data_IF_290368418967
#
_entry.id   IF_290368418967
#
_cell.length_a   1.000
_cell.length_b   1.000
_cell.length_c   1.000
_cell.angle_alpha   90.00
_cell.angle_beta   90.00
_cell.angle_gamma   90.00
#
_symmetry.space_group_name_H-M   'P 1'
#
loop_
_entity.id
_entity.type
_entity.pdbx_description
1 polymer ?
#
# COMPACT_ATOMS: atom_id res chain seq x y z
N UNK A 1 -18.37 -59.89 -62.52
CA UNK A 1 -17.08 -59.48 -62.00
C UNK A 1 -16.92 -58.49 -61.32
N UNK A 2 -15.87 -58.49 -60.84
CA UNK A 2 -15.28 -57.38 -59.60
C UNK A 2 -16.19 -57.79 -57.65
N UNK A 3 -15.34 -58.34 -57.26
CA UNK A 3 -15.16 -58.50 -55.94
C UNK A 3 -14.48 -57.36 -55.35
N UNK A 4 -14.67 -56.63 -54.51
CA UNK A 4 -14.22 -56.02 -53.68
C UNK A 4 -13.21 -55.99 -52.66
N UNK A 5 -12.14 -55.93 -52.37
CA UNK A 5 -11.37 -56.18 -51.16
C UNK A 5 -11.35 -56.04 -49.70
N UNK A 6 -10.80 -56.59 -48.68
CA UNK A 6 -10.67 -56.51 -47.59
C UNK A 6 -9.49 -55.43 -47.21
N UNK A 7 -10.58 -54.60 -46.38
CA UNK A 7 -9.50 -53.51 -45.99
C UNK A 7 -8.85 -54.16 -44.58
N UNK A 8 -6.96 -53.89 -44.39
CA UNK A 8 -6.37 -54.37 -43.01
C UNK A 8 -6.81 -53.04 -42.19
N UNK A 9 -7.56 -53.52 -41.36
CA UNK A 9 -7.52 -52.87 -39.59
C UNK A 9 -6.22 -52.79 -39.42
N UNK A 10 -5.05 -51.47 -38.91
CA UNK A 10 -3.77 -51.83 -38.46
C UNK A 10 -4.56 -51.23 -36.68
N UNK A 11 -3.93 -52.36 -35.83
CA UNK A 11 -3.81 -51.87 -34.59
C UNK A 11 -3.05 -50.50 -33.75
N UNK A 12 -3.30 -49.76 -32.83
CA UNK A 12 -3.12 -49.01 -32.40
C UNK A 12 -2.16 -49.33 -31.59
N UNK A 13 -0.88 -48.28 -31.98
CA UNK A 13 0.22 -48.50 -31.34
C UNK A 13 0.07 -47.85 -29.70
N UNK A 14 -0.26 -48.27 -28.91
CA UNK A 14 -0.41 -47.86 -26.71
C UNK A 14 1.11 -47.50 -26.84
N UNK A 15 1.47 -46.71 -26.64
CA UNK A 15 2.98 -46.26 -25.70
C UNK A 15 2.46 -46.60 -24.34
N UNK A 16 3.29 -47.04 -23.93
CA UNK A 16 3.64 -47.48 -22.57
C UNK A 16 3.67 -46.74 -21.60
N UNK A 17 2.73 -45.67 -20.94
CA UNK A 17 2.89 -44.40 -19.83
C UNK A 17 3.94 -44.81 -18.82
N UNK A 18 4.70 -44.31 -18.91
CA UNK A 18 5.68 -43.79 -18.17
C UNK A 18 5.33 -44.00 -16.65
N UNK A 19 5.41 -45.21 -15.55
CA UNK A 19 5.09 -45.63 -14.53
C UNK A 19 5.73 -44.19 -14.05
N UNK A 20 4.81 -43.87 -12.78
CA UNK A 20 4.83 -42.67 -11.74
C UNK A 20 5.49 -43.54 -10.40
N UNK A 21 6.74 -43.09 -10.42
CA UNK A 21 7.89 -43.08 -9.44
C UNK A 21 7.29 -42.32 -8.34
N UNK A 22 6.06 -42.63 -7.46
CA UNK A 22 5.97 -42.14 -6.34
C UNK A 22 6.74 -42.17 -5.77
N UNK A 23 7.23 -40.49 -5.40
CA UNK A 23 8.37 -40.15 -4.40
C UNK A 23 7.85 -40.16 -3.20
N UNK A 24 8.49 -41.07 -2.18
CA UNK A 24 8.04 -41.62 -0.62
C UNK A 24 8.22 -40.46 0.20
N UNK A 25 8.86 -39.36 -0.46
CA UNK A 25 9.19 -38.20 0.36
C UNK A 25 8.20 -36.86 1.06
N UNK A 26 6.72 -37.42 0.01
CA UNK A 26 5.60 -36.18 0.39
C UNK A 26 5.20 -36.68 1.31
N UNK A 27 4.94 -37.77 1.30
CA UNK A 27 3.88 -38.30 3.07
C UNK A 27 4.66 -37.80 4.29
N UNK A 28 5.08 -37.61 4.64
CA UNK A 28 6.40 -37.07 5.57
C UNK A 28 6.35 -36.10 6.21
N UNK A 29 6.11 -34.58 5.49
CA UNK A 29 6.37 -33.81 4.87
C UNK A 29 4.47 -33.13 5.48
N UNK A 30 3.43 -33.66 5.05
CA UNK A 30 2.19 -33.69 5.33
C UNK A 30 1.62 -33.49 6.95
N UNK A 31 2.49 -35.37 7.13
CA UNK A 31 1.78 -35.53 8.72
C UNK A 31 2.78 -34.47 9.56
N UNK A 32 4.16 -34.26 9.62
CA UNK A 32 4.57 -32.96 10.39
C UNK A 32 3.85 -31.69 10.37
N UNK A 33 2.99 -31.26 9.46
CA UNK A 33 2.36 -30.36 8.85
C UNK A 33 0.97 -30.28 10.03
N UNK A 34 0.69 -31.27 9.77
CA UNK A 34 -0.64 -31.37 10.10
C UNK A 34 -0.68 -31.76 11.88
N UNK A 35 0.59 -32.11 12.72
CA UNK A 35 0.79 -32.20 13.89
C UNK A 35 1.04 -30.92 14.75
N UNK A 36 1.36 -30.15 13.83
CA UNK A 36 1.80 -28.45 14.11
C UNK A 36 0.19 -28.12 14.41
N UNK A 37 -0.26 -27.77 13.60
CA UNK A 37 -1.82 -27.61 13.54
C UNK A 37 -2.86 -27.74 14.73
N UNK A 38 -2.45 -29.55 15.06
CA UNK A 38 -2.80 -29.70 16.06
C UNK A 38 -2.92 -28.91 17.64
N UNK A 39 -1.00 -29.12 17.52
CA UNK A 39 -0.53 -28.22 18.55
C UNK A 39 -0.76 -27.09 18.71
N UNK A 40 -0.56 -25.76 17.47
CA UNK A 40 -1.14 -24.88 17.51
C UNK A 40 -2.59 -24.29 17.65
N UNK A 41 -3.62 -25.71 17.52
CA UNK A 41 -5.39 -25.64 17.53
C UNK A 41 -5.50 -25.66 19.49
N UNK A 42 -4.63 -26.56 19.96
CA UNK A 42 -4.86 -27.21 21.24
C UNK A 42 -3.85 -25.66 22.33
N UNK A 43 -3.16 -24.93 21.62
CA UNK A 43 -2.74 -23.72 22.21
C UNK A 43 -3.80 -22.80 22.14
N UNK A 44 -4.41 -22.22 21.36
CA UNK A 44 -5.24 -21.84 21.10
C UNK A 44 -6.81 -21.29 22.10
N UNK A 45 -6.75 -23.19 22.05
CA UNK A 45 -8.10 -23.27 23.41
C UNK A 45 -7.82 -23.08 24.34
N UNK A 46 -6.75 -23.76 24.92
CA UNK A 46 -6.09 -23.49 26.12
C UNK A 46 -5.96 -21.89 26.74
N UNK A 47 -5.72 -20.78 26.05
CA UNK A 47 -5.45 -19.71 26.37
C UNK A 47 -7.03 -19.13 26.01
N UNK A 48 -8.28 -19.51 25.17
CA UNK A 48 -9.47 -19.20 25.15
C UNK A 48 -10.07 -19.67 26.55
N UNK A 49 -9.58 -20.83 27.10
CA UNK A 49 -9.95 -21.47 28.54
C UNK A 49 -9.22 -20.39 29.59
N UNK A 50 -8.62 -19.58 29.49
CA UNK A 50 -7.95 -18.31 30.23
C UNK A 50 -6.77 -19.01 31.05
N UNK A 51 -6.29 -19.92 30.22
CA UNK A 51 -4.63 -20.70 30.96
C UNK A 51 -3.92 -19.77 31.00
N UNK A 52 -3.08 -19.15 32.01
CA UNK A 52 -1.92 -18.15 31.90
C UNK A 52 -0.84 -18.95 31.45
N UNK A 53 -0.52 -20.03 31.34
CA UNK A 53 0.53 -20.75 31.00
C UNK A 53 0.29 -20.61 30.04
N UNK A 54 -0.49 -21.26 29.08
CA UNK A 54 -0.70 -21.29 27.46
C UNK A 54 -0.52 -19.79 26.97
N UNK A 55 -0.72 -18.74 27.68
CA UNK A 55 -0.23 -17.34 27.15
C UNK A 55 1.39 -16.86 27.01
N UNK A 56 1.87 -17.62 28.06
CA UNK A 56 2.95 -17.70 28.11
C UNK A 56 3.86 -18.18 26.87
N UNK A 57 3.37 -19.55 26.97
CA UNK A 57 3.74 -20.36 25.89
C UNK A 57 3.38 -19.71 24.26
N UNK A 58 2.33 -18.99 24.36
CA UNK A 58 1.85 -18.81 22.96
C UNK A 58 2.49 -17.16 22.60
N UNK A 59 3.09 -16.52 23.73
CA UNK A 59 4.53 -15.59 23.57
C UNK A 59 5.43 -15.99 23.32
N UNK A 60 5.87 -16.61 24.01
CA UNK A 60 7.26 -17.44 24.02
C UNK A 60 7.22 -17.91 22.19
N UNK A 61 6.23 -18.23 22.05
CA UNK A 61 6.56 -19.37 20.45
C UNK A 61 6.24 -18.14 19.54
N UNK A 62 5.30 -17.26 19.29
CA UNK A 62 5.05 -16.23 18.35
C UNK A 62 5.61 -15.25 18.29
N UNK A 63 6.07 -14.75 19.56
CA UNK A 63 6.70 -12.88 19.66
C UNK A 63 7.96 -12.91 18.87
N UNK A 64 8.95 -13.84 18.76
CA UNK A 64 10.32 -13.32 17.74
C UNK A 64 9.73 -13.34 16.33
N UNK A 65 9.17 -14.39 15.99
CA UNK A 65 8.60 -14.56 14.31
C UNK A 65 7.69 -13.15 14.31
N UNK A 66 6.86 -13.03 14.86
CA UNK A 66 5.89 -11.77 14.91
C UNK A 66 6.84 -10.45 14.42
N UNK A 67 8.05 -9.80 15.20
CA UNK A 67 8.24 -9.19 15.25
C UNK A 67 8.97 -9.02 13.58
N UNK A 68 9.38 -10.06 13.54
CA UNK A 68 10.30 -10.29 12.34
C UNK A 68 8.96 -9.82 11.19
N UNK A 69 8.17 -10.56 11.25
CA UNK A 69 7.24 -10.37 10.10
C UNK A 69 6.90 -8.87 10.20
N UNK A 70 6.33 -8.28 11.09
CA UNK A 70 6.22 -6.90 11.01
C UNK A 70 7.24 -5.67 10.53
N UNK A 71 8.27 -6.29 11.06
CA UNK A 71 9.62 -5.48 10.39
C UNK A 71 9.33 -5.78 8.83
N UNK A 72 9.04 -6.62 8.49
CA UNK A 72 9.25 -7.15 6.63
C UNK A 72 7.83 -5.82 6.17
N UNK A 73 6.99 -5.96 6.96
CA UNK A 73 5.98 -5.19 6.49
C UNK A 73 5.69 -3.88 6.75
N UNK A 74 6.28 -3.20 7.56
CA UNK A 74 7.30 -1.77 7.48
C UNK A 74 7.49 -1.46 6.45
N UNK A 75 9.19 -2.08 5.61
CA UNK A 75 9.89 -2.03 5.08
C UNK A 75 10.92 -1.48 5.17
N UNK A 76 11.96 -1.55 4.50
CA UNK A 76 13.43 -0.53 4.69
C UNK A 76 13.04 0.43 5.97
N UNK A 77 12.43 1.52 5.06
CA UNK A 77 12.77 2.63 5.22
C UNK A 77 11.32 3.17 6.34
N UNK A 78 10.83 2.06 7.00
CA UNK A 78 10.55 2.40 8.39
C UNK A 78 10.21 1.15 9.51
N UNK A 79 11.81 0.79 9.36
CA UNK A 79 12.26 -0.39 10.03
C UNK A 79 12.57 0.05 11.61
N UNK A 80 11.80 1.21 12.37
CA UNK A 80 12.83 1.87 13.62
C UNK A 80 12.47 0.31 14.54
N UNK A 81 13.03 0.25 15.41
CA UNK A 81 12.66 -0.90 16.48
C UNK A 81 11.77 -0.61 17.30
N UNK A 82 11.83 0.83 17.22
CA UNK A 82 10.48 1.26 18.63
C UNK A 82 9.46 0.78 18.06
N UNK A 83 9.02 1.45 17.00
CA UNK A 83 7.60 1.09 15.82
C UNK A 83 7.10 -0.36 15.64
N UNK A 84 8.21 -1.16 15.69
CA UNK A 84 7.97 -2.39 15.50
C UNK A 84 7.23 -3.31 16.98
N UNK A 85 7.71 -2.96 18.16
CA UNK A 85 7.68 -3.44 19.12
C UNK A 85 6.11 -2.61 19.97
N UNK A 86 5.85 -1.06 18.86
CA UNK A 86 4.53 -0.67 19.60
C UNK A 86 3.43 -1.72 18.90
N UNK A 87 3.70 -2.06 17.77
CA UNK A 87 3.05 -2.31 16.80
C UNK A 87 2.60 -4.03 17.18
N UNK A 88 3.64 -4.66 17.39
CA UNK A 88 3.91 -5.87 18.15
C UNK A 88 2.75 -6.21 19.32
N UNK A 89 3.00 -4.81 20.41
CA UNK A 89 2.50 -4.51 21.78
C UNK A 89 1.27 -4.82 21.28
N UNK A 90 0.29 -3.75 19.94
CA UNK A 90 -0.54 -3.62 20.03
C UNK A 90 -1.83 -4.63 18.94
N UNK A 91 -0.77 -5.96 18.60
CA UNK A 91 -1.43 -6.60 18.18
C UNK A 91 -1.26 -8.11 19.90
N UNK A 92 -1.01 -7.72 20.43
CA UNK A 92 -0.82 -8.57 21.35
C UNK A 92 -2.14 -7.89 22.51
N UNK A 93 -2.03 -6.60 22.39
CA UNK A 93 -3.36 -6.39 23.19
C UNK A 93 -4.45 -6.83 22.24
N UNK A 94 -5.25 -6.57 20.96
CA UNK A 94 -5.99 -6.61 20.00
C UNK A 94 -6.43 -8.06 20.76
N UNK A 95 -5.31 -8.96 20.52
CA UNK A 95 -5.76 -10.11 20.72
C UNK A 95 -6.18 -10.80 22.23
N UNK A 96 -5.80 -9.79 23.41
CA UNK A 96 -6.11 -10.02 24.71
C UNK A 96 -6.95 -9.61 24.66
N UNK A 97 -7.05 -8.52 24.33
CA UNK A 97 -8.91 -7.46 24.38
C UNK A 97 -10.33 -8.23 24.26
N UNK A 98 -11.16 -7.96 24.44
CA UNK A 98 -12.39 -8.65 24.51
C UNK A 98 -12.34 -10.22 24.85
N UNK A 99 -11.67 -10.94 25.73
CA UNK A 99 -11.68 -12.31 26.42
C UNK A 99 -11.26 -12.71 25.35
N UNK A 100 -9.83 -12.83 24.44
CA UNK A 100 -9.71 -13.17 23.00
C UNK A 100 -10.63 -13.83 21.99
N UNK A 101 -11.82 -13.17 21.86
CA UNK A 101 -12.85 -12.64 21.00
C UNK A 101 -12.05 -13.28 19.43
N UNK A 102 -11.09 -12.33 19.27
CA UNK A 102 -10.20 -12.27 17.76
C UNK A 102 -9.16 -13.39 17.43
N UNK A 103 -8.55 -14.14 18.88
CA UNK A 103 -8.29 -15.20 18.44
C UNK A 103 -9.28 -16.27 18.65
N UNK A 104 -10.20 -16.28 18.76
CA UNK A 104 -11.37 -17.31 19.06
C UNK A 104 -11.81 -17.28 17.29
N UNK A 105 -11.13 -16.63 15.87
CA UNK A 105 -11.53 -17.02 15.04
C UNK A 105 -10.34 -17.46 14.43
N UNK A 106 -9.38 -17.89 14.93
CA UNK A 106 -8.30 -18.38 14.27
C UNK A 106 -9.22 -20.27 14.11
N UNK A 107 -9.04 -20.76 13.14
CA UNK A 107 -9.63 -21.95 12.98
C UNK A 107 -8.39 -22.72 11.62
N UNK A 108 -7.91 -24.06 12.83
CA UNK A 108 -6.82 -24.67 12.18
C UNK A 108 -6.97 -25.60 10.67
N UNK A 109 -8.32 -25.52 10.71
CA UNK A 109 -9.03 -26.37 9.29
C UNK A 109 -8.78 -25.70 8.08
N UNK A 110 -8.54 -24.47 8.02
CA UNK A 110 -7.61 -23.98 6.80
C UNK A 110 -6.61 -23.99 7.08
N UNK A 111 -5.86 -24.95 7.20
CA UNK A 111 -4.71 -25.33 7.22
C UNK A 111 -3.38 -24.39 7.57
N UNK A 112 -3.71 -22.65 8.10
CA UNK A 112 -2.99 -22.14 8.42
C UNK A 112 -2.58 -22.44 9.71
N UNK A 113 -0.92 -21.93 9.73
CA UNK A 113 -0.39 -21.68 11.35
C UNK A 113 -0.64 -20.66 12.23
N UNK A 114 -0.80 -21.04 13.32
CA UNK A 114 -1.11 -19.84 14.29
C UNK A 114 -0.33 -18.27 14.16
N UNK A 115 0.88 -18.63 14.15
CA UNK A 115 1.93 -17.28 13.46
C UNK A 115 1.25 -16.84 11.91
N UNK A 116 0.83 -17.17 10.79
CA UNK A 116 -0.02 -17.02 10.19
C UNK A 116 -1.32 -16.08 10.26
N UNK A 117 -2.17 -16.44 11.32
CA UNK A 117 -3.24 -16.10 11.62
C UNK A 117 -2.70 -14.50 12.28
N UNK A 118 -1.25 -14.58 13.46
CA UNK A 118 -0.97 -13.57 14.03
C UNK A 118 -0.63 -12.30 12.80
N UNK A 119 0.10 -12.76 11.99
CA UNK A 119 0.53 -11.80 10.69
C UNK A 119 -0.35 -10.87 10.10
N UNK A 120 -2.12 -11.78 9.63
CA UNK A 120 -3.43 -11.37 9.07
C UNK A 120 -3.49 -10.15 10.61
N UNK A 121 -3.65 -10.67 11.71
CA UNK A 121 -3.68 -9.06 12.86
C UNK A 121 -2.41 -8.16 12.66
N UNK A 122 -1.44 -8.10 12.43
CA UNK A 122 -0.02 -7.41 12.41
C UNK A 122 -0.58 -7.05 11.01
N UNK A 123 -0.78 -7.40 9.73
CA UNK A 123 -1.15 -6.24 8.73
C UNK A 123 -2.21 -5.22 9.16
N UNK A 124 -3.49 -5.91 9.65
CA UNK A 124 -4.17 -4.51 10.20
C UNK A 124 -3.45 -3.75 10.69
N UNK A 125 -2.98 -3.62 11.79
CA UNK A 125 -2.15 -2.93 12.60
C UNK A 125 -2.01 -1.76 12.19
N UNK A 126 -0.44 -2.61 11.16
CA UNK A 126 0.40 -1.95 10.23
C UNK A 126 -0.61 -1.10 9.54
N UNK A 127 -1.33 -1.24 8.81
CA UNK A 127 -2.61 -0.87 7.82
C UNK A 127 -2.95 0.30 8.63
N UNK A 128 -3.42 0.41 9.96
CA UNK A 128 -4.25 1.30 11.06
C UNK A 128 -3.27 2.38 11.41
N UNK A 129 -1.61 1.62 11.35
CA UNK A 129 -0.97 2.87 12.14
C UNK A 129 -0.38 3.85 10.65
N UNK A 130 -0.48 3.70 9.95
CA UNK A 130 0.00 4.34 8.47
C UNK A 130 -1.16 5.27 8.19
N UNK A 131 -2.35 4.70 8.02
CA UNK A 131 -3.51 5.70 8.17
C UNK A 131 -4.19 6.66 9.40
N UNK A 132 -3.40 6.03 10.66
CA UNK A 132 -3.16 7.05 11.65
C UNK A 132 -2.06 8.25 11.30
N UNK A 133 -1.06 8.07 10.84
CA UNK A 133 0.23 8.81 10.32
C UNK A 133 -0.11 9.45 9.46
N UNK A 134 -0.89 9.34 7.87
CA UNK A 134 -1.25 10.07 7.20
C UNK A 134 -2.77 11.44 7.39
N UNK A 135 -2.88 10.93 8.62
CA UNK A 135 -4.19 11.54 8.73
C UNK A 135 -3.86 12.64 9.58
N UNK A 136 -3.04 12.65 10.87
CA UNK A 136 -2.05 13.11 11.47
C UNK A 136 -1.22 14.48 10.93
N UNK A 137 -0.48 13.92 9.75
CA UNK A 137 0.27 14.35 8.73
C UNK A 137 -0.26 15.48 8.16
N UNK A 138 -1.27 14.97 7.70
CA UNK A 138 -2.57 15.85 7.13
C UNK A 138 -3.15 16.57 7.70
N UNK A 139 -3.36 16.75 9.33
CA UNK A 139 -3.85 17.87 10.16
C UNK A 139 -2.84 18.66 10.69
N UNK A 140 -1.49 18.53 10.74
CA UNK A 140 -0.25 19.26 11.07
C UNK A 140 -0.30 20.27 9.56
N UNK A 141 -0.17 19.58 8.21
CA UNK A 141 -0.07 20.68 7.69
C UNK A 141 -1.51 21.39 7.12
N UNK A 142 -2.16 21.02 7.88
CA UNK A 142 -3.53 22.00 7.22
C UNK A 142 -3.31 23.17 8.56
N UNK A 143 -2.94 23.25 9.75
CA UNK A 143 -2.64 23.71 10.91
C UNK A 143 -1.38 24.72 10.76
N UNK A 144 -0.37 24.27 9.65
CA UNK A 144 0.79 25.04 9.59
C UNK A 144 0.63 26.08 8.53
N UNK A 145 -0.80 25.94 8.13
CA UNK A 145 -1.07 26.83 6.38
C UNK A 145 -0.59 26.26 5.48
N UNK A 146 -0.24 24.99 5.48
CA UNK A 146 0.00 24.11 4.38
C UNK A 146 -1.02 24.10 3.34
N UNK A 147 -0.89 25.13 2.22
CA UNK A 147 -1.99 24.80 1.06
C UNK A 147 -1.38 23.32 0.71
N UNK A 148 -2.39 22.55 0.47
CA UNK A 148 -2.30 20.77 -0.28
C UNK A 148 -1.14 21.43 -1.12
N UNK A 149 -0.32 20.39 -1.41
CA UNK A 149 0.45 20.23 -2.62
C UNK A 149 -0.09 20.50 -3.87
N UNK A 150 -0.29 21.71 -4.60
CA UNK A 150 -0.95 21.36 -5.78
C UNK A 150 -1.04 20.26 -6.35
N UNK A 151 -1.83 19.62 -6.48
CA UNK A 151 -2.15 18.45 -7.86
C UNK A 151 -1.41 19.63 -9.02
N UNK A 152 -0.86 18.97 -9.42
CA UNK A 152 -0.46 19.37 -10.88
C UNK A 152 -1.38 19.96 -11.82
N UNK A 153 -2.35 20.85 -11.83
CA UNK A 153 -3.14 20.90 -12.13
C UNK A 153 -2.86 20.64 -13.78
N UNK A 154 -3.30 19.61 -14.29
CA UNK A 154 -3.26 18.95 -15.10
C UNK A 154 -3.14 20.29 -16.42
N UNK A 155 -2.25 20.67 -17.29
CA UNK A 155 -1.81 21.11 -17.89
C UNK A 155 -3.37 21.78 -18.89
N UNK A 156 -4.36 21.07 -19.50
CA UNK A 156 -5.50 20.94 -19.52
C UNK A 156 -6.77 21.22 -18.98
N UNK A 157 -6.12 21.21 -17.76
CA UNK A 157 -7.47 21.64 -16.83
C UNK A 157 -7.15 23.07 -16.22
N UNK A 158 -6.45 23.78 -16.13
CA UNK A 158 -5.64 24.93 -16.31
C UNK A 158 -5.96 25.44 -17.70
N UNK A 159 -6.23 25.34 -18.81
CA UNK A 159 -6.39 25.80 -19.80
C UNK A 159 -7.64 25.64 -19.87
N UNK A 160 -8.26 24.70 -19.94
CA UNK A 160 -9.91 24.58 -19.81
C UNK A 160 -10.51 25.86 -19.08
N UNK A 161 -10.45 25.85 -17.84
CA UNK A 161 -10.79 26.97 -17.18
C UNK A 161 -10.47 28.10 -17.24
N UNK A 162 -9.17 28.46 -17.92
CA UNK A 162 -8.60 29.79 -18.28
C UNK A 162 -9.51 30.02 -19.67
N UNK A 163 -10.16 29.19 -20.84
CA UNK A 163 -10.60 29.31 -21.48
C UNK A 163 -12.27 30.16 -21.17
N UNK A 164 -12.86 28.71 -20.51
CA UNK A 164 -14.03 29.67 -19.05
C UNK A 164 -14.31 30.89 -19.10
N UNK A 165 -13.13 31.17 -18.45
CA UNK A 165 -12.70 32.97 -17.72
C UNK A 165 -12.84 33.83 -19.13
N UNK A 166 -12.16 33.72 -19.94
CA UNK A 166 -11.68 34.66 -21.19
C UNK A 166 -13.41 34.57 -22.08
N UNK A 167 -13.96 33.65 -21.84
CA UNK A 167 -15.45 33.72 -22.51
C UNK A 167 -16.68 34.60 -21.52
N UNK A 168 -15.90 34.83 -20.17
CA UNK A 168 -16.78 35.70 -19.83
C UNK A 168 -16.36 37.41 -19.81
N UNK A 169 -15.40 37.56 -20.29
CA UNK A 169 -14.93 38.43 -20.35
C UNK A 169 -15.18 39.42 -21.73
N UNK A 170 -15.53 40.30 -21.40
CA UNK A 170 -16.45 41.85 -22.02
C UNK A 170 -14.86 42.07 -23.52
N UNK A 171 -15.52 42.50 -24.29
CA UNK A 171 -14.52 42.47 -25.67
C UNK A 171 -13.24 43.23 -25.39
N UNK A 172 -13.45 44.35 -24.62
CA UNK A 172 -12.47 45.76 -24.34
C UNK A 172 -11.28 44.62 -23.25
N UNK A 173 -11.79 44.18 -22.28
CA UNK A 173 -10.90 43.09 -21.45
C UNK A 173 -10.28 41.90 -21.79
N UNK A 174 -10.91 41.33 -22.94
CA UNK A 174 -10.55 40.47 -23.77
C UNK A 174 -9.28 40.84 -24.72
N UNK A 175 -9.62 42.00 -25.24
CA UNK A 175 -8.46 42.48 -25.90
C UNK A 175 -7.15 42.64 -25.32
N UNK A 176 -7.34 43.55 -23.53
CA UNK A 176 -6.50 43.51 -22.99
C UNK A 176 -5.88 42.54 -22.36
N UNK A 177 -6.50 41.28 -22.04
CA UNK A 177 -5.85 40.01 -21.62
C UNK A 177 -4.93 39.54 -22.74
N UNK A 178 -5.10 39.26 -23.90
CA UNK A 178 -4.43 38.90 -25.04
C UNK A 178 -3.17 39.64 -25.30
N UNK A 179 -3.75 40.89 -25.28
CA UNK A 179 -1.93 41.84 -25.72
C UNK A 179 -1.57 41.68 -24.44
N UNK A 180 -1.88 41.78 -23.52
CA UNK A 180 -0.68 42.21 -22.35
C UNK A 180 -0.90 41.04 -21.29
N UNK A 181 -1.69 39.94 -21.32
CA UNK A 181 -1.63 39.02 -20.16
C UNK A 181 -1.06 37.48 -20.66
N UNK A 182 -1.83 37.25 -21.94
CA UNK A 182 -1.67 35.98 -22.18
C UNK A 182 -0.16 35.82 -23.68
N UNK A 183 0.07 37.27 -23.53
CA UNK A 183 1.41 37.15 -24.10
C UNK A 183 2.87 36.52 -23.40
N UNK A 184 3.14 35.29 -24.01
CA UNK A 184 4.61 34.80 -24.10
C UNK A 184 5.39 35.59 -24.76
N UNK A 185 6.54 35.68 -23.97
CA UNK A 185 7.85 36.20 -24.33
C UNK A 185 8.63 35.32 -25.54
N UNK A 186 8.21 35.61 -26.48
CA UNK A 186 8.84 34.79 -28.15
C UNK A 186 8.74 36.18 -28.90
N UNK A 187 9.38 37.04 -28.40
CA UNK A 187 9.91 38.12 -29.44
C UNK A 187 11.04 38.67 -28.97
N UNK A 188 12.36 38.07 -29.09
CA UNK A 188 13.49 38.83 -29.02
C UNK A 188 14.05 39.71 -30.03
N UNK A 189 13.35 40.50 -30.96
CA UNK A 189 13.36 41.19 -31.77
C UNK A 189 14.20 43.14 -31.46
N UNK A 190 15.21 43.24 -31.77
CA UNK A 190 16.03 44.29 -31.11
C UNK A 190 15.48 45.86 -31.57
N UNK A 191 15.30 46.57 -30.31
CA UNK A 191 15.76 48.17 -30.29
C UNK A 191 15.25 49.11 -30.69
N UNK A 192 15.45 50.51 -30.71
CA UNK A 192 16.27 51.25 -29.73
C UNK A 192 15.23 52.01 -29.36
N UNK A 193 16.01 52.10 -28.18
CA UNK A 193 16.19 53.83 -27.23
C UNK A 193 15.24 54.88 -27.31
N UNK A 194 14.37 55.12 -26.51
CA UNK A 194 14.45 56.30 -26.04
C UNK A 194 14.54 56.99 -25.01
N UNK A 195 15.68 57.77 -24.91
CA UNK A 195 15.87 58.37 -23.58
C UNK A 195 14.56 59.61 -23.43
N UNK A 196 14.83 60.20 -22.09
CA UNK A 196 13.99 61.37 -21.24
C UNK A 196 13.18 61.44 -20.93
N UNK A 197 13.56 61.88 -18.94
CA UNK A 197 12.44 61.80 -18.39
C UNK A 197 13.06 62.32 -16.92
N UNK A 198 14.20 62.36 -17.02
CA UNK A 198 15.16 62.72 -15.61
C UNK A 198 14.03 63.79 -14.69
N UNK A 199 13.37 63.79 -13.48
CA UNK A 199 12.97 64.77 -12.55
C UNK A 199 13.03 64.45 -10.52
N UNK A 200 13.17 65.16 -10.01
CA UNK A 200 14.47 65.09 -8.69
C UNK A 200 14.05 65.08 -8.00
N UNK A 201 14.71 64.07 -7.00
CA UNK A 201 14.32 64.19 -5.45
C UNK A 201 14.43 65.49 -4.81
N UNK A 202 13.22 65.84 -3.73
CA UNK A 202 13.46 67.28 -2.69
C UNK A 202 13.59 66.14 -1.05
N UNK A 203 14.68 66.15 -0.91
CA UNK A 203 14.64 65.86 0.42
C UNK A 203 14.22 67.36 0.90
N UNK A 204 13.18 67.30 2.42
CA UNK A 204 13.69 68.74 3.51
C UNK A 204 14.37 67.81 4.64
N UNK A 205 15.33 67.76 5.25
CA UNK A 205 15.92 67.69 6.64
C UNK A 205 15.44 68.61 7.69
N UNK A 206 15.44 68.46 8.76
CA UNK A 206 15.74 69.55 10.17
C UNK A 206 14.32 70.11 10.75
N UNK A 207 14.28 70.13 11.88
CA UNK A 207 15.68 69.50 13.04
C UNK A 207 14.84 68.81 14.16
#
# INVERSE_FOLDING_TARGET
MQAPEPQLETPPCTDPKPAEVENPHRAGANGAKHDLLVADSRLAKRCLAGEPAAWEEFYAQCHRPLLVSIKVMLGPDHADPNLVDEIAARVWYDLIENDGKLLARYDPRRGARLITFLRTVAKSEVRRHFRRQCRRRRRERIALGGRPPHQPADDAQMTATMGEFVQTLTAGEREFYEDHLAGHPASGGGGPRTTVGQRPATHPSHP
#
